data_IF_465678254319
#
_entry.id   IF_465678254319
#
_cell.length_a   1.000
_cell.length_b   1.000
_cell.length_c   1.000
_cell.angle_alpha   90.00
_cell.angle_beta   90.00
_cell.angle_gamma   90.00
#
_symmetry.space_group_name_H-M   'P 1'
#
loop_
_entity.id
_entity.type
_entity.pdbx_description
1 polymer ?
#
# COMPACT_ATOMS: atom_id res chain seq x y z
N UNK A 1 -37.69 -13.76 -16.99
CA UNK A 1 -36.11 -14.47 -16.81
C UNK A 1 -35.07 -12.98 -16.18
N UNK A 2 -34.49 -13.64 -15.03
CA UNK A 2 -34.06 -12.28 -14.39
C UNK A 2 -32.30 -12.23 -14.99
N UNK A 3 -32.17 -11.02 -14.70
CA UNK A 3 -30.70 -10.69 -15.60
C UNK A 3 -29.92 -11.51 -14.71
N UNK A 4 -29.71 -11.70 -13.15
CA UNK A 4 -28.93 -12.19 -12.35
C UNK A 4 -28.66 -13.56 -12.73
N UNK A 5 -29.81 -14.36 -13.22
CA UNK A 5 -29.71 -15.51 -13.69
C UNK A 5 -29.14 -15.45 -15.11
N UNK A 6 -29.49 -15.06 -15.67
CA UNK A 6 -28.61 -14.66 -17.29
C UNK A 6 -27.32 -14.79 -16.99
N UNK A 7 -26.83 -13.81 -16.58
CA UNK A 7 -24.95 -13.15 -16.26
C UNK A 7 -24.63 -14.63 -15.24
N UNK A 8 -25.23 -15.10 -14.17
CA UNK A 8 -24.65 -16.11 -13.18
C UNK A 8 -25.08 -17.65 -13.88
N UNK A 9 -26.08 -18.12 -14.13
CA UNK A 9 -26.13 -19.26 -15.06
C UNK A 9 -25.87 -19.74 -16.12
N UNK A 10 -26.17 -18.59 -16.97
CA UNK A 10 -26.01 -19.15 -18.47
C UNK A 10 -24.58 -18.49 -19.04
N UNK A 11 -24.19 -17.12 -18.49
CA UNK A 11 -22.84 -16.82 -18.98
C UNK A 11 -21.79 -16.86 -18.24
N UNK A 12 -22.33 -17.98 -16.74
CA UNK A 12 -21.21 -18.37 -16.02
C UNK A 12 -20.31 -17.08 -15.67
N UNK A 13 -20.94 -15.51 -15.37
CA UNK A 13 -19.89 -14.56 -14.73
C UNK A 13 -20.54 -14.46 -13.64
N UNK A 14 -19.18 -13.83 -12.82
CA UNK A 14 -18.87 -13.68 -11.32
C UNK A 14 -19.09 -12.23 -11.29
N UNK A 15 -19.55 -11.39 -10.27
CA UNK A 15 -19.26 -10.04 -10.17
C UNK A 15 -18.19 -9.74 -8.91
N UNK A 16 -16.86 -9.14 -9.56
CA UNK A 16 -15.86 -8.79 -8.83
C UNK A 16 -15.91 -7.31 -8.40
N UNK A 17 -14.88 -7.09 -7.28
CA UNK A 17 -14.49 -5.85 -7.01
C UNK A 17 -13.77 -5.55 -7.85
N UNK A 18 -13.06 -4.65 -8.55
CA UNK A 18 -11.66 -3.81 -8.45
C UNK A 18 -10.71 -3.92 -7.52
N UNK A 19 -9.34 -4.02 -7.79
CA UNK A 19 -8.46 -3.99 -7.15
C UNK A 19 -7.99 -2.45 -6.68
N UNK A 20 -7.58 -2.01 -5.93
CA UNK A 20 -6.73 -0.29 -5.57
C UNK A 20 -5.15 -1.08 -5.70
N UNK A 21 -4.68 -0.59 -7.36
CA UNK A 21 -3.65 -0.94 -7.79
C UNK A 21 -2.64 0.56 -7.96
N UNK A 22 -1.61 1.07 -7.07
CA UNK A 22 -0.78 2.44 -7.00
C UNK A 22 -0.55 2.97 -8.45
N UNK A 23 -0.24 2.12 -9.88
CA UNK A 23 -0.35 2.57 -11.14
C UNK A 23 -0.39 1.83 -11.82
N UNK A 24 -1.19 1.40 -13.10
CA UNK A 24 -1.25 0.89 -14.79
C UNK A 24 0.30 0.90 -15.09
N UNK A 25 1.01 -0.55 -15.09
CA UNK A 25 2.48 -0.12 -15.59
C UNK A 25 1.72 -1.10 -17.05
N UNK A 26 2.67 0.00 -17.92
CA UNK A 26 2.77 -0.32 -19.33
C UNK A 26 3.50 -1.54 -19.48
N UNK A 27 3.34 -2.33 -21.14
CA UNK A 27 4.17 -3.78 -20.87
C UNK A 27 6.06 -3.62 -21.07
N UNK A 28 6.22 -2.57 -21.43
CA UNK A 28 7.97 -2.54 -21.26
C UNK A 28 8.19 -2.35 -19.61
N UNK A 29 7.37 -1.51 -18.90
CA UNK A 29 7.77 -1.56 -17.46
C UNK A 29 7.60 -2.67 -16.67
N UNK A 30 6.63 -3.68 -17.26
CA UNK A 30 6.33 -4.94 -16.52
C UNK A 30 7.42 -5.61 -16.94
N UNK A 31 8.02 -5.76 -18.15
CA UNK A 31 9.33 -6.45 -19.10
C UNK A 31 10.68 -5.83 -17.91
N UNK A 32 10.47 -4.70 -17.69
CA UNK A 32 11.86 -4.50 -16.69
C UNK A 32 12.07 -4.59 -15.45
N UNK A 33 10.69 -4.78 -15.17
CA UNK A 33 10.61 -5.52 -13.39
C UNK A 33 10.69 -7.06 -13.51
N UNK A 34 10.51 -7.64 -14.43
CA UNK A 34 10.65 -9.13 -14.60
C UNK A 34 12.44 -9.21 -14.82
N UNK A 35 12.95 -8.55 -15.69
CA UNK A 35 14.14 -8.43 -15.73
C UNK A 35 15.11 -8.57 -14.86
N UNK A 36 15.17 -7.05 -13.94
CA UNK A 36 15.43 -6.45 -12.40
C UNK A 36 15.28 -8.02 -11.41
N UNK A 37 14.14 -8.73 -11.69
CA UNK A 37 13.65 -9.44 -10.52
C UNK A 37 14.40 -10.63 -10.80
N UNK A 38 14.69 -11.44 -12.05
CA UNK A 38 15.49 -12.31 -12.49
C UNK A 38 17.05 -12.38 -12.22
N UNK A 39 17.47 -11.07 -12.33
CA UNK A 39 19.19 -10.66 -12.09
C UNK A 39 18.97 -10.85 -10.69
N UNK A 40 18.39 -10.15 -9.69
CA UNK A 40 18.05 -10.11 -8.43
C UNK A 40 17.95 -11.64 -7.92
N UNK A 41 17.24 -12.43 -8.05
CA UNK A 41 16.94 -13.98 -7.97
C UNK A 41 18.29 -14.40 -8.50
N UNK A 42 19.17 -14.74 -9.57
CA UNK A 42 20.08 -15.18 -9.66
C UNK A 42 21.26 -14.88 -8.87
N UNK A 43 21.85 -13.85 -8.92
CA UNK A 43 22.45 -13.05 -7.93
C UNK A 43 22.22 -13.83 -6.16
N UNK A 44 20.76 -13.72 -5.80
CA UNK A 44 20.73 -15.03 -5.07
C UNK A 44 20.74 -16.24 -4.37
N UNK A 45 20.39 -16.90 -5.42
CA UNK A 45 20.86 -18.29 -5.78
C UNK A 45 22.20 -18.43 -5.33
N UNK A 46 23.38 -17.24 -6.14
CA UNK A 46 24.58 -17.89 -6.17
C UNK A 46 25.29 -17.09 -4.29
N UNK A 47 24.82 -16.28 -3.70
CA UNK A 47 25.45 -15.64 -2.43
C UNK A 47 24.52 -16.02 -1.43
N UNK A 48 22.89 -16.65 -1.62
CA UNK A 48 22.04 -16.51 -0.24
C UNK A 48 21.80 -15.28 0.71
N UNK A 49 22.18 -15.79 1.62
CA UNK A 49 21.71 -14.29 2.74
C UNK A 49 23.48 -13.74 2.94
N UNK A 50 24.28 -14.04 2.32
CA UNK A 50 25.44 -12.74 2.04
C UNK A 50 24.88 -11.72 1.22
N UNK A 51 24.06 -11.95 0.19
CA UNK A 51 23.92 -10.88 -0.55
C UNK A 51 22.58 -10.17 0.10
N UNK A 52 22.00 -10.73 0.67
CA UNK A 52 20.57 -10.50 1.39
C UNK A 52 20.92 -9.36 2.73
N UNK A 53 22.40 -10.14 3.59
CA UNK A 53 23.23 -8.99 4.89
C UNK A 53 23.40 -7.61 3.94
N UNK A 54 24.36 -7.98 2.77
CA UNK A 54 24.74 -6.41 2.39
C UNK A 54 23.70 -5.01 1.77
N UNK A 55 22.39 -5.74 2.17
CA UNK A 55 21.35 -4.68 1.56
C UNK A 55 20.94 -4.05 2.66
N UNK A 56 21.49 -2.76 2.25
CA UNK A 56 20.52 -1.58 2.82
C UNK A 56 19.62 -1.01 2.51
N UNK A 57 18.20 -0.64 2.86
CA UNK A 57 17.27 -0.39 2.15
C UNK A 57 16.73 0.72 3.03
N UNK A 58 15.87 1.92 2.19
CA UNK A 58 15.14 2.91 3.34
C UNK A 58 13.97 3.56 2.06
N UNK A 59 13.22 4.25 2.61
CA UNK A 59 12.31 4.73 2.11
C UNK A 59 11.57 6.02 2.83
N UNK A 60 10.97 7.14 2.48
CA UNK A 60 10.23 8.08 3.15
C UNK A 60 8.48 7.51 3.47
N UNK A 61 8.36 7.92 5.07
CA UNK A 61 7.06 7.50 4.89
C UNK A 61 6.09 8.49 5.98
N UNK A 62 5.02 9.06 5.16
CA UNK A 62 4.10 10.01 6.33
C UNK A 62 3.07 9.49 7.22
N UNK A 63 3.65 9.56 8.88
CA UNK A 63 3.50 9.16 9.61
C UNK A 63 2.18 10.03 10.69
N UNK A 64 1.20 10.01 10.58
CA UNK A 64 -0.31 10.82 11.26
C UNK A 64 -0.32 10.90 12.19
N UNK A 65 -0.76 11.87 13.19
CA UNK A 65 -1.44 12.03 14.53
C UNK A 65 -2.10 10.73 14.71
N UNK A 66 -3.19 10.75 13.73
CA UNK A 66 -4.72 10.03 13.71
C UNK A 66 -4.86 8.88 12.13
N UNK A 67 -5.60 8.23 12.35
CA UNK A 67 -5.60 7.03 11.79
C UNK A 67 -6.92 7.22 11.62
N UNK A 68 -8.10 7.66 10.14
CA UNK A 68 -9.39 7.32 10.17
C UNK A 68 -9.89 5.88 9.93
N UNK A 69 -10.56 5.62 10.88
CA UNK A 69 -11.35 4.53 10.52
C UNK A 69 -11.76 4.15 9.17
N UNK A 70 -11.37 3.58 8.70
CA UNK A 70 -11.83 2.23 7.34
C UNK A 70 -13.42 2.58 7.23
N UNK A 71 -13.98 2.16 6.18
CA UNK A 71 -15.47 1.77 6.18
C UNK A 71 -15.85 0.49 6.58
N UNK A 72 -15.14 -0.23 6.71
CA UNK A 72 -14.92 -1.52 7.46
C UNK A 72 -15.15 -1.44 8.91
N UNK A 73 -14.48 -1.02 9.66
CA UNK A 73 -14.23 -0.35 10.98
C UNK A 73 -15.35 0.27 11.62
N UNK A 74 -15.97 1.20 10.88
CA UNK A 74 -17.30 2.01 10.91
C UNK A 74 -18.42 1.36 10.62
N UNK A 75 -18.27 -0.05 10.39
CA UNK A 75 -19.51 -1.02 10.75
C UNK A 75 -19.81 -0.98 11.86
N UNK A 76 -21.48 -0.78 11.85
CA UNK A 76 -21.77 -1.08 13.23
C UNK A 76 -23.42 -1.72 12.80
N UNK A 77 -23.67 -2.45 13.60
CA UNK A 77 -25.25 -3.02 13.83
C UNK A 77 -26.10 -2.09 14.20
N UNK A 78 -27.58 -1.95 13.96
CA UNK A 78 -28.40 -1.03 14.05
C UNK A 78 -29.41 -1.81 13.53
N UNK A 79 -30.81 -1.34 14.05
CA UNK A 79 -32.02 -1.53 13.90
C UNK A 79 -32.71 -1.61 12.54
N UNK A 80 -33.75 -2.43 11.95
CA UNK A 80 -34.12 -2.25 10.15
C UNK A 80 -34.48 -0.67 9.88
N UNK A 81 -35.35 -0.44 11.13
CA UNK A 81 -35.52 1.16 10.70
C UNK A 81 -34.83 2.76 10.91
N UNK A 82 -33.97 2.36 11.62
CA UNK A 82 -32.68 3.70 11.94
C UNK A 82 -31.90 3.86 10.41
N UNK A 83 -32.03 5.17 10.49
CA UNK A 83 -30.84 6.18 9.36
C UNK A 83 -29.64 5.25 9.74
N UNK A 84 -29.04 5.36 8.09
CA UNK A 84 -27.15 5.27 8.12
C UNK A 84 -26.75 5.62 9.24
N UNK A 85 -25.97 5.62 10.14
CA UNK A 85 -24.84 6.53 10.69
C UNK A 85 -24.04 7.42 9.71
N UNK A 86 -23.83 8.44 9.95
CA UNK A 86 -23.17 9.65 9.24
C UNK A 86 -21.86 9.91 10.00
N UNK A 87 -20.39 9.52 9.54
CA UNK A 87 -19.21 10.08 9.98
C UNK A 87 -18.84 10.92 9.40
N UNK A 88 -19.09 12.20 10.10
CA UNK A 88 -18.39 13.47 9.48
C UNK A 88 -16.58 13.09 8.88
N UNK A 89 -16.18 12.57 7.32
CA UNK A 89 -15.12 12.55 7.27
C UNK A 89 -14.32 13.78 8.05
N UNK A 90 -13.45 13.83 8.65
CA UNK A 90 -12.05 14.54 9.17
C UNK A 90 -11.22 14.59 7.73
N UNK A 91 -10.83 15.52 7.81
CA UNK A 91 -9.23 15.60 6.30
C UNK A 91 -8.40 15.06 7.07
N UNK A 92 -7.67 14.58 6.50
CA UNK A 92 -6.30 13.79 6.82
C UNK A 92 -5.52 15.35 6.67
N UNK A 93 -5.42 16.13 7.77
CA UNK A 93 -4.55 17.50 8.22
C UNK A 93 -4.59 18.44 9.10
N UNK A 94 -4.01 17.77 9.91
CA UNK A 94 -3.31 19.07 10.56
C UNK A 94 -1.85 18.99 11.14
N UNK A 95 -1.65 17.43 11.68
CA UNK A 95 -0.16 17.36 12.10
C UNK A 95 0.13 15.68 11.56
N UNK A 96 1.34 16.01 10.41
CA UNK A 96 1.75 14.75 9.57
C UNK A 96 3.47 14.77 9.81
N UNK A 97 4.40 14.14 10.11
CA UNK A 97 5.82 13.97 10.13
C UNK A 97 6.12 13.14 9.08
N UNK A 98 6.92 13.38 8.65
CA UNK A 98 7.90 12.66 7.17
C UNK A 98 8.67 12.10 8.17
N UNK A 99 9.24 10.94 7.87
CA UNK A 99 10.34 10.28 8.01
C UNK A 99 11.29 9.14 6.96
N UNK A 100 12.09 9.47 7.57
CA UNK A 100 13.44 8.90 6.50
C UNK A 100 13.55 7.50 7.60
N UNK A 101 13.57 6.54 6.78
CA UNK A 101 13.27 5.15 7.11
C UNK A 101 14.06 4.18 6.86
N UNK A 102 15.62 4.06 7.26
CA UNK A 102 16.75 3.07 6.79
C UNK A 102 16.65 1.35 7.65
N UNK A 103 17.05 0.25 7.09
CA UNK A 103 17.01 -0.55 7.35
C UNK A 103 17.92 -1.71 6.78
N UNK A 104 18.37 -2.90 7.72
CA UNK A 104 19.02 -4.27 7.04
C UNK A 104 17.88 -5.36 7.51
N UNK A 105 18.60 -6.15 7.07
CA UNK A 105 18.10 -7.40 7.30
C UNK A 105 18.29 -7.53 9.27
N UNK A 106 18.74 -6.93 10.23
CA UNK A 106 19.09 -7.13 11.38
C UNK A 106 18.41 -6.35 11.99
N UNK A 107 17.63 -5.08 11.31
CA UNK A 107 16.96 -3.94 11.90
C UNK A 107 16.96 -2.75 11.07
N UNK A 108 16.50 -1.17 12.13
CA UNK A 108 15.94 -0.35 11.32
C UNK A 108 17.59 0.53 12.40
N UNK A 109 18.09 0.67 11.21
CA UNK A 109 19.73 1.38 11.17
C UNK A 109 18.96 3.16 11.42
N UNK A 110 18.38 3.24 11.20
CA UNK A 110 18.32 4.92 10.76
C UNK A 110 16.45 5.35 10.89
N UNK A 111 16.13 5.87 12.18
CA UNK A 111 14.70 6.42 11.65
C UNK A 111 15.33 7.93 12.18
N UNK A 112 14.76 9.05 11.08
CA UNK A 112 14.78 10.40 11.22
C UNK A 112 13.49 10.85 10.87
N UNK A 113 12.74 11.62 12.10
CA UNK A 113 12.15 12.44 11.98
C UNK A 113 12.76 13.71 11.14
N UNK A 114 11.68 14.16 10.03
CA UNK A 114 11.95 15.39 8.97
C UNK A 114 11.38 15.90 9.75
N UNK A 115 11.90 17.81 10.07
CA UNK A 115 11.31 19.11 10.39
C UNK A 115 9.76 18.81 9.89
N UNK A 116 8.67 19.49 10.97
CA UNK A 116 7.16 19.87 10.45
C UNK A 116 7.39 20.86 9.30
N UNK A 117 6.95 20.60 8.39
CA UNK A 117 6.58 21.56 7.14
C UNK A 117 7.86 21.27 5.93
N UNK A 118 8.80 20.22 6.10
CA UNK A 118 9.67 20.05 5.30
C UNK A 118 9.49 18.72 4.48
N UNK A 119 10.02 18.46 3.16
CA UNK A 119 9.94 17.85 2.48
C UNK A 119 11.29 17.53 1.67
N UNK A 120 11.82 15.96 1.84
CA UNK A 120 13.22 15.83 1.45
C UNK A 120 13.33 16.13 0.11
N UNK A 121 13.99 16.59 -0.74
CA UNK A 121 14.38 16.81 -1.46
C UNK A 121 16.17 16.27 -2.43
N UNK A 122 16.56 16.55 -3.37
CA UNK A 122 18.07 16.41 -3.45
C UNK A 122 19.20 17.00 -2.57
N UNK A 123 18.53 18.31 -1.97
CA UNK A 123 19.65 18.66 -0.71
C UNK A 123 19.42 18.36 0.54
N UNK A 124 18.77 17.86 1.01
CA UNK A 124 18.15 17.38 2.34
C UNK A 124 18.88 16.16 2.68
#
# INVERSE_FOLDING_TARGET
>A
MSVLRVLTKKLNKKKKFSKWVPHLLTDEQKESRVNFSRNFLRRFQTEQNDFLGRIITGDETWVYSWDPETKRQSAEWRDFDEPRPEKVRRKQGALKVMHMIFFDMNGVILRWPVPIGTTINAQY
#
